data_IF_615491356973
#
_entry.id   IF_615491356973
#
_cell.length_a   1.000
_cell.length_b   1.000
_cell.length_c   1.000
_cell.angle_alpha   90.00
_cell.angle_beta   90.00
_cell.angle_gamma   90.00
#
_symmetry.space_group_name_H-M   'P 1'
#
loop_
_entity.id
_entity.type
_entity.pdbx_description
1 polymer ?
#
# COMPACT_ATOMS: atom_id res chain seq x y z
N UNK A 1 6.55 -33.45 12.74
CA UNK A 1 5.82 -31.79 12.12
C UNK A 1 4.72 -32.10 11.13
N UNK A 2 3.23 -32.08 11.34
CA UNK A 2 2.39 -31.96 10.65
C UNK A 2 2.40 -31.08 9.64
N UNK A 3 2.22 -31.26 7.98
CA UNK A 3 1.99 -30.34 6.70
C UNK A 3 0.67 -30.46 6.35
N UNK A 4 -0.59 -30.40 7.51
CA UNK A 4 -1.96 -29.98 7.30
C UNK A 4 -2.20 -28.96 7.04
N UNK A 5 -2.12 -27.83 6.72
CA UNK A 5 -2.95 -26.44 6.59
C UNK A 5 -2.35 -25.81 5.53
N UNK A 6 -2.53 -25.84 4.36
CA UNK A 6 -3.70 -25.70 3.58
C UNK A 6 -4.22 -26.20 2.07
N UNK A 7 -5.01 -27.02 2.13
CA UNK A 7 -5.38 -27.76 0.69
C UNK A 7 -6.13 -26.64 0.50
N UNK A 8 -6.69 -25.84 0.15
CA UNK A 8 -8.10 -25.35 -0.23
C UNK A 8 -7.68 -25.11 -1.76
N UNK A 9 -8.33 -25.96 -2.59
CA UNK A 9 -8.70 -26.21 -4.41
C UNK A 9 -9.92 -24.79 -4.42
N UNK A 10 -9.54 -23.72 -4.83
CA UNK A 10 -10.44 -22.93 -5.31
C UNK A 10 -9.93 -22.11 -6.56
N UNK A 11 -10.34 -22.38 -7.84
CA UNK A 11 -9.71 -21.54 -8.75
C UNK A 11 -10.01 -20.42 -9.41
N UNK A 12 -9.77 -19.44 -8.06
CA UNK A 12 -9.90 -18.07 -8.34
C UNK A 12 -8.39 -17.43 -7.86
N UNK A 13 -7.97 -16.92 -9.05
CA UNK A 13 -6.52 -16.34 -8.24
C UNK A 13 -7.31 -15.05 -8.14
N UNK A 14 -7.21 -14.74 -6.48
CA UNK A 14 -7.68 -13.65 -5.50
C UNK A 14 -6.99 -12.71 -5.71
N UNK A 15 -6.74 -11.93 -6.79
CA UNK A 15 -6.26 -10.38 -6.83
C UNK A 15 -6.53 -9.32 -5.68
N UNK A 16 -5.95 -8.57 -5.15
CA UNK A 16 -6.24 -7.77 -4.23
C UNK A 16 -5.26 -6.68 -4.48
N UNK A 17 -6.26 -5.01 -4.75
CA UNK A 17 -5.27 -4.30 -4.72
C UNK A 17 -5.08 -3.44 -3.28
N UNK A 18 -4.16 -3.12 -2.73
CA UNK A 18 -4.33 -2.72 -1.26
C UNK A 18 -3.07 -1.81 -1.21
N UNK A 19 -3.24 -0.18 -0.23
CA UNK A 19 -2.30 0.14 -0.18
C UNK A 19 -2.13 0.07 1.89
N UNK A 20 -0.52 -0.40 1.89
CA UNK A 20 -0.42 -0.54 3.46
C UNK A 20 0.29 0.64 3.71
N UNK A 21 -0.05 1.49 4.72
CA UNK A 21 0.47 2.56 5.31
C UNK A 21 0.70 2.80 6.73
N UNK A 22 1.49 3.49 7.36
CA UNK A 22 1.58 3.86 8.97
C UNK A 22 2.29 5.41 8.96
N UNK A 23 1.98 6.17 9.89
CA UNK A 23 2.10 6.80 10.38
C UNK A 23 2.56 7.17 11.72
N UNK A 24 4.32 7.74 11.67
CA UNK A 24 5.03 7.63 12.90
C UNK A 24 4.80 9.48 13.41
N UNK A 25 4.12 9.24 14.46
CA UNK A 25 3.82 10.74 15.12
C UNK A 25 5.07 11.73 15.77
N UNK A 26 5.97 11.01 16.62
CA UNK A 26 7.08 11.49 16.95
C UNK A 26 8.12 12.07 15.63
N UNK A 27 8.36 11.55 14.96
CA UNK A 27 8.86 11.31 13.70
C UNK A 27 8.75 12.17 12.80
N UNK A 28 7.35 12.31 12.39
CA UNK A 28 6.51 12.68 11.46
C UNK A 28 6.97 11.64 10.39
N UNK A 29 6.86 11.06 9.98
CA UNK A 29 6.98 9.75 8.78
C UNK A 29 5.83 9.38 8.59
N UNK A 30 5.64 9.30 7.53
CA UNK A 30 4.41 8.52 6.39
C UNK A 30 5.63 7.62 5.57
N UNK A 31 5.07 5.93 6.19
CA UNK A 31 5.67 5.09 5.39
C UNK A 31 4.36 4.19 5.04
N UNK A 32 4.64 4.12 3.76
CA UNK A 32 3.68 3.25 2.69
C UNK A 32 4.08 2.07 1.74
N UNK A 33 3.34 0.92 1.34
CA UNK A 33 4.06 0.15 0.56
C UNK A 33 2.35 0.07 -0.79
N UNK A 34 2.87 -0.15 -1.91
CA UNK A 34 1.72 0.25 -2.53
C UNK A 34 0.99 -1.04 -3.71
N UNK A 35 0.36 -1.81 -3.37
CA UNK A 35 0.07 -3.28 -4.52
C UNK A 35 -1.30 -2.38 -5.23
N UNK A 36 -1.53 -2.01 -6.24
CA UNK A 36 -2.39 -2.19 -7.27
C UNK A 36 -3.17 -0.90 -7.27
N UNK A 37 -3.56 -0.33 -6.02
CA UNK A 37 -4.03 0.97 -5.48
C UNK A 37 -3.28 2.44 -6.33
N UNK A 38 -4.25 3.64 -6.56
CA UNK A 38 -4.31 4.73 -6.68
C UNK A 38 -2.61 5.19 -5.82
N UNK A 39 -1.62 6.15 -6.42
CA UNK A 39 -0.84 6.28 -5.30
C UNK A 39 -1.61 7.68 -4.09
N UNK A 40 -0.81 7.12 -3.28
CA UNK A 40 -1.51 8.63 -2.30
C UNK A 40 -1.17 9.65 -2.58
N UNK A 41 -1.80 11.04 -2.62
CA UNK A 41 -1.33 12.18 -2.77
C UNK A 41 -0.88 12.34 -1.33
N UNK A 42 0.18 14.10 -1.45
CA UNK A 42 0.62 14.87 -0.21
C UNK A 42 0.12 16.06 -1.10
N UNK A 43 -0.46 16.85 -0.16
CA UNK A 43 -1.19 18.30 0.24
C UNK A 43 0.26 18.66 1.20
N UNK A 44 1.13 19.82 0.24
CA UNK A 44 1.73 20.87 1.37
C UNK A 44 1.63 22.27 0.56
N UNK A 45 1.34 22.79 1.58
CA UNK A 45 1.06 24.10 1.56
C UNK A 45 0.12 24.73 0.45
N UNK A 46 0.65 25.00 -0.74
CA UNK A 46 -0.10 25.18 -1.67
C UNK A 46 -0.25 24.02 -3.27
N UNK A 47 1.13 22.86 -2.74
CA UNK A 47 1.49 22.49 -3.50
C UNK A 47 0.46 20.51 -3.25
N UNK A 48 -0.20 19.97 -4.44
CA UNK A 48 -0.58 18.87 -4.72
C UNK A 48 -0.06 17.74 -5.50
N UNK A 49 0.86 16.85 -4.75
CA UNK A 49 1.61 16.05 -5.73
C UNK A 49 1.28 14.60 -5.44
N UNK A 50 1.30 13.54 -6.22
CA UNK A 50 1.10 12.04 -6.37
C UNK A 50 2.66 11.45 -5.64
N UNK A 51 2.92 10.68 -4.84
CA UNK A 51 3.66 10.25 -3.97
C UNK A 51 4.34 9.01 -4.70
N UNK A 52 4.95 9.00 -5.15
CA UNK A 52 5.65 7.54 -5.94
C UNK A 52 5.76 6.28 -5.73
N UNK A 53 5.03 4.94 -5.76
CA UNK A 53 5.30 3.92 -4.77
C UNK A 53 6.69 3.38 -5.80
N UNK A 54 7.51 2.65 -4.71
CA UNK A 54 8.92 1.61 -5.16
C UNK A 54 8.37 0.57 -5.67
N UNK A 55 9.26 0.05 -6.63
CA UNK A 55 9.09 -1.35 -7.09
C UNK A 55 8.10 -1.12 -7.88
N UNK A 56 7.32 -2.59 -7.63
CA UNK A 56 6.17 -3.15 -8.89
C UNK A 56 4.83 -2.48 -8.19
N UNK A 57 4.07 -2.04 -8.67
CA UNK A 57 2.67 -1.57 -8.16
C UNK A 57 1.56 -2.62 -8.93
N UNK A 58 1.54 -3.70 -8.86
CA UNK A 58 0.67 -4.90 -9.28
C UNK A 58 -0.68 -4.92 -8.53
N UNK A 59 -1.54 -5.85 -8.32
CA UNK A 59 -1.84 -6.12 -7.28
C UNK A 59 -1.32 -7.31 -6.75
N UNK A 60 -1.45 -7.23 -5.38
CA UNK A 60 -1.65 -8.68 -4.43
C UNK A 60 -2.07 -9.96 -5.15
N UNK A 61 -1.08 -10.64 -5.30
CA UNK A 61 -1.49 -12.43 -6.20
C UNK A 61 -1.06 -12.54 -7.31
N UNK A 62 -0.72 -10.85 -8.01
CA UNK A 62 -0.22 -11.08 -9.39
C UNK A 62 0.76 -11.99 -10.02
N UNK A 63 2.02 -11.69 -9.20
CA UNK A 63 3.19 -12.71 -9.79
C UNK A 63 3.97 -13.10 -7.71
N UNK A 64 4.03 -14.23 -8.01
CA UNK A 64 4.48 -15.05 -7.11
C UNK A 64 5.79 -14.71 -6.08
N UNK A 65 7.03 -13.92 -7.13
CA UNK A 65 7.67 -13.64 -6.36
C UNK A 65 8.29 -11.60 -6.36
N UNK A 66 7.11 -11.10 -6.34
CA UNK A 66 6.71 -9.59 -6.36
C UNK A 66 7.27 -9.30 -5.05
N UNK A 67 8.03 -8.72 -4.99
CA UNK A 67 8.59 -7.61 -3.69
C UNK A 67 8.12 -6.13 -3.56
N UNK A 68 7.03 -6.22 -3.02
CA UNK A 68 6.82 -4.36 -2.92
C UNK A 68 7.63 -3.92 -1.77
N UNK A 69 8.10 -2.37 -2.43
CA UNK A 69 9.25 -1.78 -1.57
C UNK A 69 7.95 -0.67 -0.82
N UNK A 70 8.86 -0.73 0.62
CA UNK A 70 8.02 0.81 1.18
C UNK A 70 9.07 2.11 0.51
N UNK A 71 8.23 3.02 0.74
CA UNK A 71 8.70 4.65 0.74
C UNK A 71 8.21 5.41 1.87
N UNK A 72 9.32 5.82 2.49
CA UNK A 72 8.96 6.57 3.62
C UNK A 72 9.03 8.26 3.02
N UNK A 73 8.14 9.22 3.56
CA UNK A 73 7.88 10.41 3.26
C UNK A 73 8.42 11.15 4.48
N UNK A 74 9.27 11.97 4.90
CA UNK A 74 9.15 13.35 5.84
C UNK A 74 8.19 14.21 5.39
N UNK A 75 7.25 14.36 6.69
CA UNK A 75 6.21 14.90 6.84
C UNK A 75 6.31 16.35 7.53
N UNK A 76 6.49 17.26 6.92
CA UNK A 76 6.33 18.97 7.94
C UNK A 76 5.16 18.90 8.56
N UNK A 77 4.82 19.95 9.56
CA UNK A 77 3.53 20.05 10.46
C UNK A 77 2.35 20.62 9.40
N UNK A 78 1.16 20.41 9.20
CA UNK A 78 0.13 20.95 8.59
C UNK A 78 -0.11 20.26 7.27
N UNK A 79 0.89 19.42 6.65
CA UNK A 79 0.91 18.09 5.92
C UNK A 79 -0.21 17.67 6.06
N UNK A 80 -0.74 17.21 4.72
CA UNK A 80 -2.39 16.45 4.55
C UNK A 80 -1.73 14.83 3.56
N UNK A 81 -2.20 14.19 4.22
CA UNK A 81 -1.88 12.67 3.28
C UNK A 81 -3.25 12.65 3.15
N UNK A 82 -3.66 12.23 1.49
CA UNK A 82 -5.14 11.46 1.26
C UNK A 82 -4.47 10.28 0.06
N UNK A 83 -5.53 9.33 0.41
CA UNK A 83 -5.30 7.96 0.10
C UNK A 83 -6.82 7.63 -0.07
N UNK A 84 -6.57 6.42 -1.16
CA UNK A 84 -7.75 5.69 -1.17
C UNK A 84 -7.92 4.89 -1.03
N UNK A 85 -9.43 4.71 0.11
CA UNK A 85 -9.26 3.28 0.47
C UNK A 85 -10.41 2.56 0.05
N UNK A 86 -10.38 1.45 -0.81
CA UNK A 86 -11.36 0.56 -1.34
C UNK A 86 -11.76 -0.42 -0.50
N UNK A 87 -12.64 -0.21 -0.04
CA UNK A 87 -13.80 -1.19 1.17
C UNK A 87 -14.32 -2.23 0.01
N UNK A 88 -14.04 -3.67 0.42
CA UNK A 88 -14.64 -4.70 0.02
C UNK A 88 -16.03 -5.12 0.86
N UNK A 89 -17.37 -4.26 0.51
CA UNK A 89 -18.66 -5.11 1.07
C UNK A 89 -18.81 -6.06 1.20
N UNK A 90 -19.10 -7.05 1.96
CA UNK A 90 -19.17 -8.62 1.20
C UNK A 90 -20.85 -8.95 1.89
#
# INVERSE_FOLDING_TARGET
MCPCILKQKNRYLLLTAVCFASIELNSKKFIFANAGLIEPLLKTDESITYVKAIGSTLPLGSVHTNVYQEKIVQLKSGDLIITLIVLKIS
#
